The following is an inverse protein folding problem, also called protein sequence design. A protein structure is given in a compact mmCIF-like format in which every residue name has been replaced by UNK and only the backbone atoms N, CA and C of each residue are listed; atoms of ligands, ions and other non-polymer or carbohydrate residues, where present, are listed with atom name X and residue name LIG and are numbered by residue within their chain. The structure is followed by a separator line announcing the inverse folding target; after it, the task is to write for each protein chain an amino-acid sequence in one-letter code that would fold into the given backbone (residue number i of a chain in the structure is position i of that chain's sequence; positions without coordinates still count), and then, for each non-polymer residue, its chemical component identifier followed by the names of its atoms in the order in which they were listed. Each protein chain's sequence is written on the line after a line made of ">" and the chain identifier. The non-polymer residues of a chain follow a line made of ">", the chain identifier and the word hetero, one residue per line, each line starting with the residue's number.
data_IF_369432917661
#
_entry.id   IF_369432917661
#
_cell.length_a   1.000
_cell.length_b   1.000
_cell.length_c   1.000
_cell.angle_alpha   90.00
_cell.angle_beta   90.00
_cell.angle_gamma   90.00
#
_symmetry.space_group_name_H-M   'P 1'
#
loop_
_entity.id
_entity.type
_entity.pdbx_description
1 polymer ?
#
# COMPACT_ATOMS: atom_id res chain seq x y z
N UNK A 1 -12.53 15.60 0.28
CA UNK A 1 -11.89 14.73 0.41
C UNK A 1 -11.09 14.76 1.80
N UNK A 2 -11.60 14.07 2.73
CA UNK A 2 -10.77 14.41 4.45
C UNK A 2 -8.84 13.46 4.36
N UNK A 3 -8.27 14.11 4.89
CA UNK A 3 -7.14 13.17 5.19
C UNK A 3 -6.83 11.69 4.77
N UNK A 4 -8.34 10.79 6.05
CA UNK A 4 -8.15 9.63 5.88
C UNK A 4 -9.49 9.04 4.58
N UNK A 5 -9.82 9.69 3.74
CA UNK A 5 -10.45 9.19 2.13
C UNK A 5 -8.81 9.77 1.14
N UNK A 6 -8.14 10.15 1.30
CA UNK A 6 -7.17 10.15 0.46
C UNK A 6 -5.86 9.14 0.77
N UNK A 7 -5.85 8.63 2.21
CA UNK A 7 -4.85 8.12 2.51
C UNK A 7 -5.48 6.51 2.20
N UNK A 8 -6.76 6.64 1.88
CA UNK A 8 -7.32 5.00 1.93
C UNK A 8 -7.24 4.72 0.27
N UNK A 9 -7.57 6.05 -0.41
CA UNK A 9 -7.65 5.73 -1.85
C UNK A 9 -6.29 5.24 -2.70
N UNK A 10 -5.31 5.97 -1.77
CA UNK A 10 -3.74 5.71 -1.98
C UNK A 10 -3.61 4.48 -1.73
N UNK A 11 -3.78 3.67 -0.49
CA UNK A 11 -4.04 2.26 0.16
C UNK A 11 -4.12 1.51 -1.07
N UNK A 12 -5.46 1.81 -1.78
CA UNK A 12 -6.23 0.89 -2.60
C UNK A 12 -5.25 0.92 -3.70
N UNK A 13 -4.70 2.13 -4.02
CA UNK A 13 -3.87 2.38 -5.75
C UNK A 13 -2.82 1.30 -5.28
N UNK A 14 -1.92 1.31 -4.10
CA UNK A 14 -0.68 0.87 -4.00
C UNK A 14 -1.05 -0.70 -3.83
N UNK A 15 -2.40 -1.17 -3.24
CA UNK A 15 -2.50 -2.41 -3.18
C UNK A 15 -2.60 -3.26 -4.32
N UNK A 16 -3.72 -2.46 -5.34
CA UNK A 16 -3.76 -3.33 -6.84
C UNK A 16 -2.48 -3.10 -7.57
N UNK A 17 -1.83 -2.38 -7.61
CA UNK A 17 -0.09 -2.24 -8.09
C UNK A 17 0.71 -3.34 -7.33
N UNK A 18 0.84 -3.42 -6.00
CA UNK A 18 1.11 -5.04 -5.53
C UNK A 18 1.14 -5.93 -6.00
N UNK A 19 -0.32 -6.27 -6.36
CA UNK A 19 -1.08 -7.52 -7.14
C UNK A 19 -0.72 -7.61 -7.94
N UNK A 20 -0.77 -6.86 -9.26
CA UNK A 20 0.09 -6.72 -10.19
C UNK A 20 1.19 -7.18 -10.61
N UNK A 21 1.97 -6.48 -9.72
CA UNK A 21 3.29 -6.82 -9.73
C UNK A 21 4.15 -8.50 -9.34
N UNK A 22 3.14 -8.69 -8.09
CA UNK A 22 3.08 -10.30 -7.87
C UNK A 22 2.84 -11.01 -8.43
N UNK A 23 1.86 -10.41 -9.73
CA UNK A 23 1.62 -11.23 -10.80
C UNK A 23 2.57 -11.54 -11.98
N UNK A 24 2.81 -10.20 -12.20
CA UNK A 24 3.76 -10.15 -13.42
C UNK A 24 4.93 -10.38 -12.90
N UNK A 25 5.42 -11.10 -11.93
CA UNK A 25 6.34 -11.66 -11.41
C UNK A 25 6.50 -12.76 -10.87
N UNK A 26 5.22 -13.52 -11.31
CA UNK A 26 5.01 -15.00 -11.10
C UNK A 26 4.78 -15.31 -9.65
N UNK A 27 4.66 -14.28 -8.94
CA UNK A 27 4.58 -14.76 -7.16
C UNK A 27 5.62 -14.94 -7.01
N UNK A 28 6.88 -13.92 -7.13
CA UNK A 28 8.14 -13.86 -6.93
C UNK A 28 8.17 -12.70 -5.62
N UNK A 29 7.75 -12.83 -4.51
CA UNK A 29 7.90 -12.14 -3.36
C UNK A 29 9.10 -11.41 -2.83
N UNK A 30 10.11 -12.19 -3.48
CA UNK A 30 11.37 -11.81 -2.33
C UNK A 30 12.10 -10.71 -3.73
N UNK A 31 11.60 -10.44 -4.77
CA UNK A 31 11.46 -9.72 -6.23
C UNK A 31 11.54 -8.27 -5.17
N UNK A 32 13.23 -7.35 -5.90
CA UNK A 32 12.80 -5.94 -5.14
C UNK A 32 12.13 -4.94 -5.03
N UNK A 33 11.23 -5.20 -6.27
CA UNK A 33 10.71 -4.17 -6.86
C UNK A 33 8.88 -4.64 -5.80
N UNK A 34 8.69 -5.79 -5.63
CA UNK A 34 7.96 -6.30 -4.98
C UNK A 34 7.79 -5.86 -3.32
N UNK A 35 8.97 -6.19 -2.96
CA UNK A 35 9.62 -5.96 -1.47
C UNK A 35 9.36 -4.36 -1.20
N UNK A 36 9.88 -3.77 -1.69
CA UNK A 36 9.86 -2.05 -1.84
C UNK A 36 8.39 -1.73 -1.97
N UNK A 37 7.56 -2.05 -2.76
CA UNK A 37 5.62 -1.69 -2.61
C UNK A 37 5.31 -2.15 -1.83
N UNK A 38 5.52 -3.13 -1.35
CA UNK A 38 5.03 -3.81 0.14
C UNK A 38 5.15 -3.32 1.03
N UNK A 39 6.35 -2.67 1.31
CA UNK A 39 7.02 -1.99 2.39
C UNK A 39 6.13 -0.12 2.20
N UNK A 40 6.07 0.28 1.19
CA UNK A 40 5.73 1.36 0.57
C UNK A 40 3.97 1.45 1.40
N UNK A 41 3.04 0.01 1.03
CA UNK A 41 1.81 -0.02 1.27
C UNK A 41 1.78 -0.33 2.89
N UNK A 42 2.33 -0.89 3.56
CA UNK A 42 2.61 -0.76 4.88
C UNK A 42 2.64 0.76 5.72
N UNK A 43 3.87 1.28 5.55
CA UNK A 43 3.70 2.32 5.91
C UNK A 43 2.57 3.23 5.70
N UNK A 44 1.94 3.64 4.36
CA UNK A 44 0.54 3.62 4.40
C UNK A 44 -0.58 3.48 5.01
N UNK A 45 -0.27 2.39 5.33
CA UNK A 45 -1.67 1.71 6.20
C UNK A 45 -1.13 2.18 7.43
N UNK A 46 0.13 2.69 8.41
CA UNK A 46 0.33 2.64 9.13
C UNK A 46 -0.33 4.06 9.30
N UNK A 47 0.21 4.81 8.55
CA UNK A 47 -0.02 6.57 8.24
C UNK A 47 -1.97 7.11 8.67
N UNK A 48 -2.72 5.60 7.89
CA UNK A 48 -3.78 6.07 7.80
C UNK A 48 -4.47 5.45 9.55
N UNK A 49 -3.77 4.76 10.14
CA UNK A 49 -4.27 4.28 11.38
C UNK A 49 -4.14 5.43 12.64
N UNK A 50 -2.69 6.17 12.14
CA UNK A 50 -2.07 6.99 12.79
C UNK A 50 -3.09 8.30 13.03
N UNK A 51 -3.83 8.79 11.64
CA UNK A 51 -4.94 9.86 11.41
C UNK A 51 -6.37 9.05 11.47
N UNK A 52 -6.80 8.42 12.03
CA UNK A 52 -8.14 7.72 12.32
C UNK A 52 -8.22 7.74 13.58
N UNK A 53 -6.89 7.48 14.49
CA UNK A 53 -6.80 7.47 15.80
C UNK A 53 -7.01 9.31 16.53
N UNK A 54 -6.74 10.23 15.27
CA UNK A 54 -6.33 11.76 15.51
C UNK A 54 -7.85 12.18 15.47
N UNK A 55 -8.62 11.48 14.67
CA UNK A 55 -10.15 12.21 14.68
C UNK A 55 -11.18 12.04 15.74
#
# INVERSE_FOLDING_TARGET
>A
MSNLQKLAQEIERVRVHLHELVDKKSGNLIDKEVAAVSIALDQLIVQFEKAKNQQ
#
